data_IF_420786897878
#
_entry.id   IF_420786897878
#
_cell.length_a   1.000
_cell.length_b   1.000
_cell.length_c   1.000
_cell.angle_alpha   90.00
_cell.angle_beta   90.00
_cell.angle_gamma   90.00
#
_symmetry.space_group_name_H-M   'P 1'
#
loop_
_entity.id
_entity.type
_entity.pdbx_description
1 polymer ?
#
# COMPACT_ATOMS: atom_id res chain seq x y z
N UNK A 1 -34.25 31.73 76.66
CA UNK A 1 -35.22 31.42 75.75
C UNK A 1 -34.36 31.11 74.36
N UNK A 2 -35.00 30.12 73.54
CA UNK A 2 -34.32 29.59 72.32
C UNK A 2 -35.62 29.92 71.52
N UNK A 3 -35.66 30.18 70.16
CA UNK A 3 -36.18 30.63 69.29
C UNK A 3 -36.69 29.34 68.09
N UNK A 4 -37.39 28.91 67.81
CA UNK A 4 -38.55 28.44 67.04
C UNK A 4 -38.40 28.55 65.49
N UNK A 5 -37.73 28.14 64.66
CA UNK A 5 -37.63 28.48 63.05
C UNK A 5 -38.68 27.44 62.61
N UNK A 6 -39.77 28.68 61.97
CA UNK A 6 -40.65 28.35 61.27
C UNK A 6 -40.53 27.39 59.82
N UNK A 7 -40.99 26.12 59.50
CA UNK A 7 -40.65 25.44 57.79
C UNK A 7 -41.59 26.35 57.15
N UNK A 8 -41.43 26.96 56.30
CA UNK A 8 -42.38 27.26 55.08
C UNK A 8 -42.45 25.97 54.22
N UNK A 9 -44.03 25.63 54.00
CA UNK A 9 -44.47 24.85 52.78
C UNK A 9 -44.17 25.75 51.30
N UNK A 10 -44.04 24.74 50.59
CA UNK A 10 -43.63 25.06 49.04
C UNK A 10 -44.43 24.58 48.32
N UNK A 11 -45.64 25.64 47.59
CA UNK A 11 -47.08 25.23 47.40
C UNK A 11 -46.17 24.93 45.57
N UNK A 12 -46.93 23.43 45.25
CA UNK A 12 -46.67 22.81 44.15
C UNK A 12 -47.36 23.54 43.26
N UNK A 13 -47.31 24.15 42.29
CA UNK A 13 -47.45 25.58 40.99
C UNK A 13 -47.44 24.54 40.00
N UNK A 14 -48.92 24.48 39.36
CA UNK A 14 -48.92 23.23 38.45
C UNK A 14 -47.74 23.22 37.49
N UNK A 15 -47.81 21.69 36.85
CA UNK A 15 -46.56 21.52 36.15
C UNK A 15 -47.02 21.46 34.41
N UNK A 16 -46.12 22.54 33.91
CA UNK A 16 -46.78 22.87 32.63
C UNK A 16 -46.69 21.33 31.84
N UNK A 17 -47.55 21.08 31.25
CA UNK A 17 -47.12 19.63 30.48
C UNK A 17 -46.23 19.82 29.70
N UNK A 18 -45.18 19.19 29.35
CA UNK A 18 -43.74 19.11 28.50
C UNK A 18 -44.28 18.48 27.07
N UNK A 19 -44.21 19.42 26.11
CA UNK A 19 -44.87 18.96 25.23
C UNK A 19 -43.34 18.56 23.72
N UNK A 20 -43.70 17.40 23.10
CA UNK A 20 -42.65 16.83 22.69
C UNK A 20 -41.95 17.98 21.22
N UNK A 21 -40.82 18.16 21.14
CA UNK A 21 -39.99 19.16 20.47
C UNK A 21 -39.99 18.34 18.77
N UNK A 22 -40.81 17.93 18.71
CA UNK A 22 -40.90 16.81 17.57
C UNK A 22 -42.41 17.03 16.68
N UNK A 23 -43.49 16.55 17.21
CA UNK A 23 -45.13 16.42 16.95
C UNK A 23 -45.10 17.38 17.90
N UNK A 24 -45.29 18.00 18.53
CA UNK A 24 -45.98 19.36 19.62
C UNK A 24 -46.55 18.45 20.42
N UNK A 25 -46.61 17.10 20.58
CA UNK A 25 -48.06 16.76 21.81
C UNK A 25 -47.33 16.25 23.12
N UNK A 26 -48.30 16.34 23.74
CA UNK A 26 -47.56 16.41 25.30
C UNK A 26 -47.22 14.91 26.07
N UNK A 27 -46.94 14.28 27.00
CA UNK A 27 -46.77 13.02 27.19
C UNK A 27 -45.58 12.04 26.71
N UNK A 28 -44.84 12.49 25.93
CA UNK A 28 -43.62 11.93 25.20
C UNK A 28 -42.85 13.23 25.09
N UNK A 29 -41.40 12.54 25.68
CA UNK A 29 -40.40 13.41 24.95
C UNK A 29 -40.17 13.25 23.28
N UNK A 30 -39.40 14.46 22.94
CA UNK A 30 -38.51 13.72 21.46
C UNK A 30 -37.92 12.87 21.28
N UNK A 31 -37.77 11.80 21.71
CA UNK A 31 -36.62 11.17 22.29
C UNK A 31 -37.35 9.63 21.71
N UNK A 32 -38.86 9.88 22.07
CA UNK A 32 -40.07 8.57 22.50
C UNK A 32 -40.85 9.19 21.53
N UNK A 33 -40.69 10.25 20.76
CA UNK A 33 -41.69 10.64 19.93
C UNK A 33 -42.29 9.45 18.85
N UNK A 34 -43.37 8.84 18.43
CA UNK A 34 -43.61 7.67 18.07
C UNK A 34 -43.80 8.36 15.93
N UNK A 35 -44.02 9.97 15.78
CA UNK A 35 -44.20 9.71 14.75
C UNK A 35 -42.58 10.28 14.22
N UNK A 36 -41.82 10.65 14.82
CA UNK A 36 -40.33 10.29 14.24
C UNK A 36 -40.24 9.37 14.28
N UNK A 37 -40.35 8.20 15.20
CA UNK A 37 -39.55 7.04 14.71
C UNK A 37 -40.39 6.38 13.62
N UNK A 38 -41.81 6.52 13.24
CA UNK A 38 -42.63 6.36 12.36
C UNK A 38 -41.93 6.91 10.79
N UNK A 39 -41.03 7.79 10.94
CA UNK A 39 -40.68 8.84 9.79
C UNK A 39 -38.98 8.31 9.24
N UNK A 40 -37.98 7.70 10.59
CA UNK A 40 -36.87 7.17 10.80
C UNK A 40 -36.82 6.14 9.89
N UNK A 41 -37.98 5.15 10.57
CA UNK A 41 -38.23 3.55 9.26
C UNK A 41 -38.53 3.66 8.04
N UNK A 42 -39.55 5.07 7.77
CA UNK A 42 -39.86 5.02 6.15
C UNK A 42 -38.40 5.48 5.96
N UNK A 43 -37.56 6.65 6.16
CA UNK A 43 -36.66 6.45 5.56
C UNK A 43 -35.64 5.08 5.48
N UNK A 44 -35.54 4.33 6.53
CA UNK A 44 -35.03 3.01 6.13
C UNK A 44 -34.69 2.23 5.51
N UNK A 45 -36.88 2.50 5.16
CA UNK A 45 -37.18 1.23 3.75
C UNK A 45 -37.04 2.19 2.82
N UNK A 46 -36.76 3.20 2.60
CA UNK A 46 -36.75 3.28 1.52
C UNK A 46 -35.36 3.53 0.22
N UNK A 47 -34.18 2.97 1.31
CA UNK A 47 -33.07 2.37 0.94
C UNK A 47 -32.71 0.93 1.08
N UNK A 48 -34.43 0.07 0.92
CA UNK A 48 -34.30 -1.25 0.50
C UNK A 48 -33.87 -1.66 -0.72
N UNK A 49 -34.35 -0.64 -1.65
CA UNK A 49 -34.97 -1.05 -3.22
C UNK A 49 -32.91 -0.98 -3.62
N UNK A 50 -32.67 -3.05 -4.10
CA UNK A 50 -31.38 -2.83 -4.15
C UNK A 50 -30.42 -2.00 -5.44
N UNK A 51 -31.34 -1.79 -6.00
CA UNK A 51 -30.83 -1.15 -7.27
C UNK A 51 -30.83 0.62 -7.17
N UNK A 52 -31.33 1.16 -6.43
CA UNK A 52 -31.32 2.52 -5.96
C UNK A 52 -29.50 2.45 -5.10
N UNK A 53 -29.52 1.74 -4.06
CA UNK A 53 -28.43 1.61 -2.45
C UNK A 53 -26.69 1.42 -3.81
N UNK A 54 -27.19 0.44 -4.95
CA UNK A 54 -26.15 0.21 -5.94
C UNK A 54 -25.79 1.42 -6.74
N UNK A 55 -26.53 2.58 -6.94
CA UNK A 55 -26.39 3.43 -7.80
C UNK A 55 -25.80 4.38 -7.10
N UNK A 56 -26.44 4.31 -6.03
CA UNK A 56 -25.99 5.43 -4.24
C UNK A 56 -24.23 5.03 -3.89
N UNK A 57 -24.26 3.77 -3.94
CA UNK A 57 -22.52 3.03 -3.73
C UNK A 57 -21.89 3.74 -5.22
N UNK A 58 -22.24 3.46 -6.10
CA UNK A 58 -21.12 3.60 -7.65
C UNK A 58 -21.05 5.06 -7.38
N UNK A 59 -21.96 6.23 -6.81
CA UNK A 59 -21.32 7.76 -6.90
C UNK A 59 -20.42 7.91 -5.76
N UNK A 60 -20.34 6.57 -4.80
CA UNK A 60 -19.12 7.58 -3.90
C UNK A 60 -19.73 8.12 -2.67
N UNK A 61 -20.91 8.98 -2.77
CA UNK A 61 -21.14 9.96 -1.88
C UNK A 61 -21.74 9.53 -0.93
N UNK A 62 -21.61 9.98 0.08
CA UNK A 62 -21.74 9.62 2.01
C UNK A 62 -23.65 9.24 1.60
N UNK A 63 -24.42 8.24 2.66
CA UNK A 63 -25.69 8.25 2.66
C UNK A 63 -25.64 9.34 3.57
N UNK A 64 -26.43 10.27 2.84
CA UNK A 64 -27.51 11.34 3.91
C UNK A 64 -28.59 10.97 4.09
N UNK A 65 -28.99 10.58 5.16
CA UNK A 65 -30.33 10.12 5.70
C UNK A 65 -30.45 11.47 6.05
N UNK A 66 -31.73 12.11 5.38
CA UNK A 66 -31.79 14.46 5.55
C UNK A 66 -33.14 13.52 7.36
N UNK A 67 -31.98 13.76 7.63
CA UNK A 67 -32.04 13.33 9.54
C UNK A 67 -31.45 14.93 10.61
N UNK A 68 -31.59 15.89 10.63
CA UNK A 68 -30.57 16.67 11.17
C UNK A 68 -29.52 15.88 12.19
N UNK A 69 -28.70 16.90 12.19
CA UNK A 69 -27.22 15.94 12.84
C UNK A 69 -27.12 15.98 14.49
N UNK A 70 -28.00 17.05 15.17
CA UNK A 70 -28.42 16.58 16.48
C UNK A 70 -29.74 15.48 16.95
N UNK A 71 -30.21 15.00 15.75
CA UNK A 71 -31.05 13.60 15.98
C UNK A 71 -30.48 12.41 16.04
N UNK A 72 -29.49 12.05 15.04
CA UNK A 72 -28.59 11.22 15.13
C UNK A 72 -27.61 10.76 16.11
N UNK A 73 -27.32 11.77 17.06
CA UNK A 73 -26.76 11.97 18.34
C UNK A 73 -27.12 11.66 19.48
N UNK A 74 -28.75 11.67 18.78
CA UNK A 74 -29.71 11.27 20.72
C UNK A 74 -30.22 9.90 20.65
N UNK A 75 -30.15 9.35 18.93
CA UNK A 75 -30.51 7.74 19.05
C UNK A 75 -29.34 6.85 19.45
N UNK A 76 -28.10 7.33 19.95
CA UNK A 76 -26.91 6.42 20.49
C UNK A 76 -27.18 6.40 22.12
N UNK A 77 -28.12 7.46 22.74
CA UNK A 77 -28.60 7.63 24.24
C UNK A 77 -29.86 6.63 24.38
N UNK A 78 -30.67 6.43 23.15
CA UNK A 78 -31.62 5.19 24.18
C UNK A 78 -32.00 3.81 23.78
N UNK A 79 -30.48 3.46 23.43
CA UNK A 79 -30.19 2.08 23.21
C UNK A 79 -29.94 1.76 24.89
N UNK A 80 -30.03 2.32 25.49
CA UNK A 80 -29.54 1.76 26.71
C UNK A 80 -30.40 1.02 27.77
N UNK A 81 -29.70 -0.58 27.23
CA UNK A 81 -29.64 -1.55 28.40
C UNK A 81 -29.29 -0.94 30.24
N UNK A 82 -30.53 -0.13 30.48
CA UNK A 82 -29.92 0.01 32.13
C UNK A 82 -29.54 -1.25 33.15
N UNK A 83 -28.36 -1.44 33.46
CA UNK A 83 -28.16 -2.26 34.44
C UNK A 83 -28.26 -1.03 35.55
N UNK A 84 -29.20 -1.54 36.71
CA UNK A 84 -29.18 -0.74 37.91
C UNK A 84 -27.82 -0.87 39.02
N UNK A 85 -27.14 -0.10 38.47
CA UNK A 85 -25.61 0.03 38.96
C UNK A 85 -26.38 0.66 40.18
N UNK A 86 -26.16 -0.06 41.48
CA UNK A 86 -26.14 0.64 43.28
C UNK A 86 -25.27 2.48 42.43
N UNK A 87 -25.52 3.44 43.08
CA UNK A 87 -24.74 4.48 43.52
C UNK A 87 -24.20 4.47 44.46
N UNK A 88 -22.75 4.51 44.20
CA UNK A 88 -21.51 4.45 45.03
C UNK A 88 -22.07 5.58 46.05
N UNK A 89 -21.86 5.75 47.34
CA UNK A 89 -21.59 6.99 48.24
C UNK A 89 -20.27 8.28 48.10
N UNK A 90 -20.77 8.84 48.04
CA UNK A 90 -19.82 10.29 48.27
C UNK A 90 -18.41 10.46 48.80
N UNK A 91 -17.48 9.84 47.94
CA UNK A 91 -16.06 9.29 48.40
C UNK A 91 -15.17 9.66 47.07
N UNK A 92 -15.46 10.41 46.41
CA UNK A 92 -14.80 10.44 44.86
C UNK A 92 -14.35 11.51 44.40
N UNK A 93 -13.66 12.42 45.21
CA UNK A 93 -13.05 13.77 44.96
C UNK A 93 -11.24 13.52 44.88
N UNK A 94 -11.18 12.47 45.79
CA UNK A 94 -9.57 12.17 45.56
C UNK A 94 -9.20 11.13 44.59
N UNK A 95 -10.01 10.20 43.59
CA UNK A 95 -10.18 9.59 42.69
C UNK A 95 -9.76 10.22 41.45
N UNK A 96 -10.67 11.36 41.21
CA UNK A 96 -10.87 12.27 40.28
C UNK A 96 -9.28 13.36 39.88
N UNK A 97 -8.87 13.79 41.15
CA UNK A 97 -7.68 14.40 41.30
C UNK A 97 -6.25 13.62 40.86
N UNK A 98 -6.31 11.98 41.37
CA UNK A 98 -5.50 11.45 41.31
C UNK A 98 -5.67 10.83 39.07
N UNK A 99 -6.74 10.61 38.86
CA UNK A 99 -7.01 10.50 37.32
C UNK A 99 -6.45 11.62 35.98
N UNK A 100 -6.40 12.78 37.25
CA UNK A 100 -6.43 14.13 36.55
C UNK A 100 -4.92 14.02 36.68
N UNK A 101 -4.20 13.76 37.44
CA UNK A 101 -2.65 14.17 37.48
C UNK A 101 -2.28 13.39 37.11
N UNK A 102 -2.71 11.47 36.36
CA UNK A 102 -2.08 10.41 35.51
C UNK A 102 -2.47 11.04 34.70
N UNK A 103 -3.11 11.14 34.13
CA UNK A 103 -3.60 11.76 32.16
C UNK A 103 -2.69 13.48 32.13
N UNK A 104 -2.24 14.07 33.21
CA UNK A 104 -1.13 14.96 32.92
C UNK A 104 0.35 14.32 32.96
N UNK A 105 0.80 13.71 33.72
CA UNK A 105 1.66 12.84 33.83
C UNK A 105 2.00 11.43 32.44
N UNK A 106 1.06 11.25 32.24
CA UNK A 106 0.97 10.91 30.70
C UNK A 106 1.25 11.26 29.67
N UNK A 107 0.63 12.43 29.34
CA UNK A 107 0.46 13.85 28.51
C UNK A 107 2.53 14.36 28.41
N UNK A 108 2.85 14.42 29.74
CA UNK A 108 3.87 14.79 29.78
C UNK A 108 5.46 14.05 29.30
N UNK A 109 5.14 12.69 30.14
CA UNK A 109 5.97 11.70 29.46
C UNK A 109 5.53 11.84 28.13
N UNK A 110 4.35 12.03 27.50
CA UNK A 110 4.04 11.66 25.66
C UNK A 110 4.65 13.00 25.10
N UNK A 111 4.67 14.04 25.95
CA UNK A 111 5.63 14.98 24.88
C UNK A 111 7.14 15.20 25.46
N UNK A 112 7.46 14.47 25.95
CA UNK A 112 9.20 14.36 26.46
C UNK A 112 9.45 13.20 25.60
N UNK A 113 8.97 11.93 25.31
CA UNK A 113 9.07 10.72 24.20
C UNK A 113 9.45 11.47 22.85
N UNK A 114 8.40 12.17 22.51
CA UNK A 114 8.19 12.59 20.95
C UNK A 114 9.40 13.30 20.46
N UNK A 115 9.96 14.15 21.20
CA UNK A 115 11.21 15.03 20.43
C UNK A 115 12.46 13.24 20.37
N UNK A 116 12.39 12.29 21.08
CA UNK A 116 13.12 11.24 21.21
C UNK A 116 12.95 10.43 19.96
N UNK A 117 11.72 10.15 19.36
CA UNK A 117 11.03 9.31 18.83
C UNK A 117 11.15 9.77 17.56
N UNK A 118 11.32 11.47 17.02
CA UNK A 118 11.25 12.14 15.78
C UNK A 118 12.53 11.95 15.41
N UNK A 119 13.52 12.20 16.50
CA UNK A 119 15.16 12.45 16.19
C UNK A 119 15.74 10.98 15.55
N UNK A 120 14.77 9.99 16.33
CA UNK A 120 15.71 8.71 15.93
C UNK A 120 14.99 8.51 14.17
N UNK A 121 13.72 8.37 14.40
CA UNK A 121 13.08 8.48 12.98
C UNK A 121 14.19 9.19 12.19
N UNK A 122 14.10 10.26 12.16
CA UNK A 122 14.77 11.47 11.22
C UNK A 122 16.07 10.65 10.90
N UNK A 123 17.12 10.27 12.06
CA UNK A 123 18.40 9.54 11.90
C UNK A 123 18.30 8.40 10.98
N UNK A 124 17.34 7.67 11.01
CA UNK A 124 17.02 6.18 10.83
C UNK A 124 16.79 6.64 9.39
N UNK A 125 16.39 6.99 9.11
CA UNK A 125 15.68 7.44 7.40
C UNK A 125 16.77 8.31 7.09
N UNK A 126 17.54 9.22 7.47
CA UNK A 126 18.87 9.78 6.83
C UNK A 126 20.64 8.79 6.73
N UNK A 127 20.08 7.68 7.31
CA UNK A 127 21.02 6.57 7.75
C UNK A 127 20.75 5.64 6.56
N UNK A 128 19.54 5.19 5.48
CA UNK A 128 19.16 4.75 5.25
C UNK A 128 18.95 5.72 3.96
N UNK A 129 19.19 6.52 3.54
CA UNK A 129 19.52 7.77 2.71
C UNK A 129 17.76 8.13 2.19
N UNK A 130 17.01 7.41 2.49
CA UNK A 130 15.99 8.52 2.25
C UNK A 130 15.54 9.71 2.52
N UNK A 131 16.74 10.29 3.51
CA UNK A 131 16.47 12.12 3.40
C UNK A 131 18.15 12.38 3.13
N UNK A 132 18.16 13.08 2.29
CA UNK A 132 19.29 13.98 2.15
C UNK A 132 19.61 14.90 3.07
N UNK A 133 21.33 15.34 2.83
CA UNK A 133 21.37 17.07 3.33
C UNK A 133 20.53 17.74 3.10
N UNK A 134 19.82 18.83 3.52
CA UNK A 134 19.59 19.96 2.85
C UNK A 134 20.51 20.80 2.12
N UNK A 135 20.52 21.77 1.03
CA UNK A 135 21.02 22.50 0.52
C UNK A 135 20.74 23.90 0.96
N UNK A 136 21.58 24.84 0.13
CA UNK A 136 20.68 26.25 0.15
C UNK A 136 19.34 26.74 -0.14
N UNK A 137 19.00 27.83 0.80
CA UNK A 137 17.65 28.38 0.40
C UNK A 137 17.59 28.56 -0.88
N UNK A 138 16.76 29.21 -1.22
CA UNK A 138 16.60 30.17 -2.80
C UNK A 138 17.58 31.57 -2.32
N UNK A 139 17.79 32.16 -1.14
CA UNK A 139 18.40 33.09 -1.28
C UNK A 139 19.81 32.94 -1.16
N UNK A 140 20.39 32.01 -1.21
CA UNK A 140 21.88 31.34 -1.27
C UNK A 140 22.39 30.71 0.18
N UNK A 141 21.44 31.25 1.55
CA UNK A 141 21.56 30.31 2.84
C UNK A 141 21.41 29.11 2.99
N UNK A 142 22.34 28.73 4.02
CA UNK A 142 22.31 27.23 4.26
C UNK A 142 21.12 27.28 5.40
N UNK A 143 20.12 25.57 5.24
CA UNK A 143 19.22 25.76 5.89
C UNK A 143 19.27 24.97 7.00
N UNK A 144 19.47 25.68 8.02
CA UNK A 144 19.60 25.09 9.60
C UNK A 144 18.23 23.98 9.92
N UNK A 145 18.67 22.95 10.49
CA UNK A 145 18.07 22.33 11.69
C UNK A 145 17.00 23.12 12.73
N UNK A 146 15.58 22.99 12.87
CA UNK A 146 15.04 23.86 13.84
C UNK A 146 14.92 22.98 15.03
N UNK A 147 15.05 23.60 16.32
CA UNK A 147 14.92 22.74 17.43
C UNK A 147 13.61 22.43 17.36
N UNK A 148 13.48 20.88 18.50
CA UNK A 148 12.03 20.22 18.21
C UNK A 148 11.26 21.47 19.02
N UNK A 149 11.47 21.79 19.94
CA UNK A 149 10.03 22.82 20.98
C UNK A 149 9.48 23.72 19.85
N UNK A 150 10.45 24.74 19.02
CA UNK A 150 9.96 24.99 18.07
C UNK A 150 9.27 24.57 16.70
N UNK A 151 9.60 23.33 16.42
CA UNK A 151 9.24 22.32 15.28
C UNK A 151 7.54 21.97 15.72
N UNK A 152 7.42 21.60 16.96
CA UNK A 152 6.30 21.26 17.48
C UNK A 152 4.68 22.51 17.26
N UNK A 153 5.10 23.94 17.18
CA UNK A 153 4.40 25.06 17.01
C UNK A 153 3.42 24.82 15.41
N UNK A 154 4.73 24.13 14.56
CA UNK A 154 3.84 24.19 12.85
C UNK A 154 3.45 23.06 12.92
N UNK A 155 3.87 21.43 13.34
CA UNK A 155 3.77 20.25 12.83
C UNK A 155 3.70 19.12 14.40
N UNK A 156 2.88 18.27 14.62
CA UNK A 156 3.07 17.56 15.37
C UNK A 156 4.14 16.15 15.37
N UNK A 157 5.20 15.93 15.90
CA UNK A 157 5.72 14.88 15.39
C UNK A 157 6.84 15.25 14.26
N UNK A 158 7.00 16.36 13.56
CA UNK A 158 7.62 16.79 12.44
C UNK A 158 9.16 17.32 13.05
N UNK A 159 9.95 17.41 11.59
CA UNK A 159 11.13 17.81 11.70
C UNK A 159 11.04 18.58 10.44
N UNK A 160 11.87 20.22 10.77
CA UNK A 160 11.38 21.52 10.31
C UNK A 160 12.95 22.17 10.03
N UNK A 161 13.09 22.39 8.65
CA UNK A 161 14.65 22.97 8.35
C UNK A 161 14.11 24.82 8.21
N UNK A 162 15.10 25.75 8.69
CA UNK A 162 14.50 26.92 8.36
C UNK A 162 16.15 27.80 8.24
N UNK A 163 15.80 29.23 7.24
CA UNK A 163 16.52 29.67 6.36
C UNK A 163 17.04 30.82 7.26
N UNK A 164 18.01 31.06 7.62
CA UNK A 164 18.20 32.10 8.92
C UNK A 164 18.36 33.38 8.28
N UNK A 165 18.20 33.97 6.99
CA UNK A 165 18.20 34.81 6.16
C UNK A 165 16.74 35.79 5.93
N UNK A 166 15.80 34.46 4.81
CA UNK A 166 14.58 34.74 4.63
C UNK A 166 13.68 34.29 5.70
N UNK A 167 13.95 33.57 6.62
CA UNK A 167 13.12 33.13 7.39
C UNK A 167 12.10 31.61 7.37
N UNK A 168 12.37 31.57 5.75
CA UNK A 168 11.49 30.70 5.40
C UNK A 168 11.57 29.03 6.00
N UNK A 169 10.61 28.67 5.95
CA UNK A 169 10.10 26.85 6.66
C UNK A 169 10.02 26.04 5.50
N UNK A 170 10.80 24.75 5.83
CA UNK A 170 10.84 23.55 5.43
C UNK A 170 10.55 22.53 5.92
N UNK A 171 9.53 21.32 5.48
CA UNK A 171 9.57 19.91 6.04
C UNK A 171 10.92 19.20 5.32
N UNK A 172 11.54 18.88 6.64
CA UNK A 172 12.30 17.27 6.43
C UNK A 172 11.95 16.48 5.26
N UNK A 173 10.78 16.13 4.93
CA UNK A 173 10.55 15.02 3.84
C UNK A 173 10.50 16.04 2.51
N UNK A 174 10.92 17.16 2.62
CA UNK A 174 10.93 18.12 0.97
C UNK A 174 12.42 17.87 0.38
N UNK A 175 13.19 17.10 1.21
CA UNK A 175 14.47 16.83 1.06
C UNK A 175 14.52 14.96 0.96
N UNK A 176 13.76 14.45 0.51
CA UNK A 176 14.19 13.20 0.38
C UNK A 176 12.90 12.69 -0.77
N UNK A 177 13.21 10.88 -1.02
CA UNK A 177 12.20 10.45 -1.87
C UNK A 177 10.58 10.13 -1.70
N UNK A 178 10.43 10.93 -0.62
CA UNK A 178 9.17 10.88 0.10
C UNK A 178 8.73 11.80 -0.52
N UNK A 179 7.06 12.14 -0.45
CA UNK A 179 6.41 13.41 -0.67
C UNK A 179 6.30 13.92 1.01
N UNK A 180 6.21 14.99 0.75
CA UNK A 180 5.97 16.08 1.83
C UNK A 180 4.62 15.51 2.27
N UNK A 181 4.40 14.98 3.73
CA UNK A 181 2.88 14.03 4.13
C UNK A 181 2.66 15.12 5.39
N UNK A 182 1.30 15.32 5.68
CA UNK A 182 1.02 15.60 7.11
C UNK A 182 0.49 14.47 7.81
N UNK A 183 1.69 13.83 8.44
CA UNK A 183 1.99 12.54 9.18
C UNK A 183 2.58 12.87 9.84
N UNK A 184 3.01 12.63 11.50
CA UNK A 184 4.17 12.23 12.47
C UNK A 184 5.25 11.53 11.81
N UNK A 185 6.83 11.80 11.53
CA UNK A 185 7.78 11.08 11.42
C UNK A 185 7.88 9.97 11.73
N UNK A 186 7.96 9.63 13.02
CA UNK A 186 7.94 8.01 13.18
C UNK A 186 6.78 7.32 12.50
N UNK A 187 5.47 7.99 12.78
CA UNK A 187 4.54 7.45 11.77
C UNK A 187 4.80 6.79 10.93
N UNK A 188 5.54 7.88 9.59
CA UNK A 188 5.96 7.68 8.35
C UNK A 188 7.23 6.78 8.43
N UNK A 189 8.53 6.42 9.99
CA UNK A 189 8.85 6.13 9.53
C UNK A 189 8.48 4.17 10.11
N UNK A 190 7.45 3.99 10.80
CA UNK A 190 6.39 2.86 11.30
C UNK A 190 5.87 2.52 10.09
N UNK A 191 5.43 3.22 9.30
CA UNK A 191 4.92 2.52 8.05
C UNK A 191 5.69 2.36 6.99
N UNK A 192 6.87 2.55 6.83
CA UNK A 192 7.47 2.36 6.17
C UNK A 192 8.62 0.94 6.56
N UNK A 193 8.83 0.56 7.88
CA UNK A 193 8.95 -0.37 8.44
C UNK A 193 7.99 -1.54 7.95
N UNK A 194 6.73 -1.30 8.33
CA UNK A 194 5.97 -2.30 7.54
C UNK A 194 5.51 -2.51 6.42
N UNK A 195 5.44 -1.53 5.47
CA UNK A 195 5.43 -1.68 3.72
C UNK A 195 6.66 -2.72 3.61
N UNK A 196 8.09 -2.74 3.99
CA UNK A 196 9.06 -3.27 3.51
C UNK A 196 9.48 -4.11 4.34
N UNK A 197 8.90 -5.06 5.08
CA UNK A 197 8.82 -6.36 6.83
C UNK A 197 8.47 -7.50 6.06
N UNK A 198 7.64 -7.76 4.78
CA UNK A 198 6.92 -8.86 4.00
C UNK A 198 7.91 -8.82 2.59
N UNK A 199 7.77 -10.21 2.12
CA UNK A 199 8.12 -10.47 0.51
C UNK A 199 6.61 -10.46 -0.07
N UNK A 200 5.63 -9.94 0.61
CA UNK A 200 4.66 -9.60 -0.40
C UNK A 200 4.35 -7.99 0.03
N UNK A 201 3.60 -6.76 -0.96
CA UNK A 201 3.30 -6.10 -0.93
C UNK A 201 1.97 -5.59 -0.35
N UNK A 202 1.76 -5.33 1.47
CA UNK A 202 0.89 -4.96 1.88
C UNK A 202 -0.25 -3.37 1.56
N UNK A 203 -1.56 -3.96 1.35
CA UNK A 203 -2.33 -3.17 1.00
C UNK A 203 -2.56 -1.59 2.27
N UNK A 204 -2.92 -0.96 1.42
CA UNK A 204 -3.07 0.33 2.18
C UNK A 204 -3.88 0.55 3.72
N UNK A 205 -4.85 -0.59 3.27
CA UNK A 205 -5.84 -0.53 4.50
C UNK A 205 -5.14 -1.98 5.97
N UNK A 206 -4.42 -2.80 5.13
CA UNK A 206 -3.21 -3.32 5.83
C UNK A 206 -2.41 -2.48 6.92
N UNK A 207 -2.01 -2.12 5.88
CA UNK A 207 -0.32 -0.95 6.79
C UNK A 207 -1.56 -0.04 7.91
N UNK A 208 -2.56 0.67 7.55
CA UNK A 208 -3.32 1.14 8.55
C UNK A 208 -3.92 0.94 9.34
N UNK A 209 -4.14 -0.72 9.48
CA UNK A 209 -4.66 -1.18 10.66
C UNK A 209 -3.66 -1.55 11.29
N UNK A 210 -2.27 -1.93 11.25
CA UNK A 210 -1.39 -2.17 11.51
C UNK A 210 -0.64 -1.07 12.14
N UNK A 211 -0.85 0.16 11.87
CA UNK A 211 -0.53 1.84 12.45
C UNK A 211 -1.30 2.04 13.03
N UNK A 212 -2.96 1.65 13.53
CA UNK A 212 -3.92 2.29 14.18
C UNK A 212 -4.46 3.24 14.13
N UNK A 213 -4.14 3.22 12.48
CA UNK A 213 -5.12 4.45 11.54
C UNK A 213 -6.48 3.83 10.60
N UNK A 214 -7.05 4.71 10.44
CA UNK A 214 -7.85 4.39 9.47
C UNK A 214 -7.58 4.11 8.07
N UNK A 215 -7.45 3.78 7.01
CA UNK A 215 -7.05 4.00 5.47
C UNK A 215 -7.83 4.72 4.54
N UNK A 216 -7.94 5.99 5.30
CA UNK A 216 -8.85 6.74 4.00
C UNK A 216 -8.51 6.78 2.68
N UNK A 217 -9.22 6.55 1.48
CA UNK A 217 -8.31 6.88 0.38
C UNK A 217 -7.72 8.12 0.26
N UNK A 218 -8.11 9.34 0.80
CA UNK A 218 -7.52 10.61 0.73
C UNK A 218 -6.33 10.65 1.83
N UNK A 219 -5.81 9.57 2.22
CA UNK A 219 -5.27 9.58 3.51
C UNK A 219 -3.08 9.89 2.96
N UNK A 220 -2.50 10.57 3.93
CA UNK A 220 -1.44 10.63 4.29
C UNK A 220 -0.55 9.04 3.37
N UNK A 221 -1.11 7.97 4.23
CA UNK A 221 -0.59 6.86 4.28
C UNK A 221 -0.41 6.36 2.82
N UNK A 222 -1.79 6.84 2.29
CA UNK A 222 -1.73 6.19 0.72
C UNK A 222 -1.03 6.71 -0.36
N UNK A 223 -0.28 8.08 -0.23
CA UNK A 223 0.43 8.77 -0.62
C UNK A 223 2.05 8.37 -0.61
N UNK A 224 2.01 8.34 0.88
CA UNK A 224 3.55 7.08 1.86
C UNK A 224 3.46 5.80 0.42
N UNK A 225 2.61 5.10 0.75
CA UNK A 225 2.62 3.54 0.20
C UNK A 225 3.08 3.88 -1.75
N UNK A 226 1.96 4.58 -1.91
CA UNK A 226 2.37 5.15 -4.13
C UNK A 226 3.80 5.78 -4.22
N UNK A 227 4.28 5.97 -3.04
CA UNK A 227 5.56 6.92 -3.07
C UNK A 227 6.93 5.61 -3.13
N UNK A 228 6.14 4.96 -2.18
CA UNK A 228 7.51 3.73 -1.66
C UNK A 228 7.35 2.79 -3.02
N UNK A 229 6.21 2.27 -3.58
CA UNK A 229 6.38 1.52 -4.53
C UNK A 229 7.05 2.23 -5.86
N UNK A 230 6.81 3.53 -6.22
CA UNK A 230 7.22 4.17 -7.42
C UNK A 230 8.82 3.96 -7.44
N UNK A 231 8.68 3.73 -5.90
CA UNK A 231 10.99 4.01 -5.62
C UNK A 231 11.18 2.16 -5.82
N UNK A 232 10.47 1.38 -5.26
CA UNK A 232 10.74 0.18 -5.93
C UNK A 232 10.80 -0.15 -7.13
N UNK A 233 10.12 0.33 -8.41
CA UNK A 233 9.47 0.48 -9.36
C UNK A 233 10.94 1.51 -9.95
N UNK A 234 11.80 2.31 -9.93
CA UNK A 234 12.70 3.16 -10.26
C UNK A 234 13.69 2.49 -9.97
N UNK A 235 13.93 1.85 -8.64
CA UNK A 235 15.09 1.24 -8.90
C UNK A 235 15.42 -0.39 -9.65
N UNK A 236 14.05 -0.93 -9.93
CA UNK A 236 14.41 -2.27 -10.83
C UNK A 236 14.47 -1.80 -12.36
N UNK A 237 13.08 -0.14 -12.53
CA UNK A 237 13.86 -0.33 -14.14
C UNK A 237 14.91 0.16 -14.52
N UNK A 238 15.96 1.01 -13.53
CA UNK A 238 17.26 0.98 -13.46
C UNK A 238 17.53 0.02 -13.64
N UNK A 239 18.12 -0.65 -12.87
CA UNK A 239 18.29 -2.32 -12.27
C UNK A 239 18.55 -2.67 -13.65
N UNK A 240 17.43 -2.63 -13.90
CA UNK A 240 16.94 -4.28 -15.97
C UNK A 240 17.46 -2.96 -16.68
N UNK A 241 17.64 -2.08 -17.00
CA UNK A 241 17.63 -1.00 -18.17
C UNK A 241 19.40 -1.42 -18.34
N UNK A 242 20.52 -1.19 -16.94
CA UNK A 242 21.87 -1.24 -17.11
C UNK A 242 22.26 -3.02 -17.21
N UNK A 243 21.47 -3.97 -17.21
CA UNK A 243 21.90 -5.68 -17.30
C UNK A 243 21.31 -6.18 -18.93
N UNK A 244 22.02 -7.32 -19.03
CA UNK A 244 21.76 -8.28 -19.48
C UNK A 244 21.88 -9.77 -18.55
N UNK A 245 20.81 -10.39 -18.80
CA UNK A 245 20.80 -11.76 -17.72
C UNK A 245 21.74 -12.70 -18.55
N UNK A 246 22.96 -13.52 -17.96
CA UNK A 246 23.53 -14.59 -18.75
C UNK A 246 24.11 -15.56 -18.19
N UNK A 247 25.07 -16.53 -18.44
CA UNK A 247 25.26 -17.97 -18.00
C UNK A 247 24.37 -19.26 -17.95
N UNK A 248 23.50 -19.58 -17.45
CA UNK A 248 22.30 -19.88 -17.29
C UNK A 248 20.86 -19.83 -16.99
N UNK A 249 20.48 -19.44 -18.14
CA UNK A 249 19.14 -18.78 -18.11
C UNK A 249 17.78 -19.69 -18.48
N UNK A 250 16.54 -19.29 -17.60
CA UNK A 250 15.93 -19.89 -18.11
C UNK A 250 14.55 -18.78 -18.63
N UNK A 251 13.79 -19.08 -19.80
CA UNK A 251 13.18 -18.35 -20.49
C UNK A 251 11.60 -18.93 -20.03
N UNK A 252 10.59 -18.19 -19.91
CA UNK A 252 9.38 -19.09 -20.05
C UNK A 252 8.01 -17.39 -20.03
N UNK A 253 7.37 -17.41 -20.62
CA UNK A 253 5.76 -16.24 -20.55
C UNK A 253 4.86 -16.90 -19.85
N UNK A 254 3.91 -16.16 -19.25
CA UNK A 254 2.41 -15.75 -18.40
C UNK A 254 1.76 -15.19 -18.46
N UNK A 255 0.59 -15.16 -18.42
CA UNK A 255 -0.40 -14.50 -18.55
C UNK A 255 -0.98 -14.46 -16.77
N UNK A 256 -1.05 -13.06 -17.06
CA UNK A 256 -1.44 -12.40 -15.81
C UNK A 256 -2.64 -11.95 -15.34
N UNK A 257 -3.22 -11.48 -16.24
CA UNK A 257 -4.56 -11.13 -16.17
C UNK A 257 -4.98 -11.40 -17.70
N UNK A 258 -6.52 -11.64 -17.42
CA UNK A 258 -7.36 -11.23 -19.06
C UNK A 258 -8.47 -10.92 -18.74
N UNK A 259 -9.60 -10.14 -19.43
CA UNK A 259 -10.66 -10.11 -19.85
C UNK A 259 -11.35 -9.77 -21.15
N UNK A 260 -12.75 -9.96 -21.25
CA UNK A 260 -13.33 -10.13 -22.26
C UNK A 260 -12.62 -8.47 -23.35
N UNK A 261 -12.94 -9.13 -24.67
CA UNK A 261 -12.37 -8.06 -25.46
C UNK A 261 -13.87 -6.31 -25.58
N UNK A 262 -13.81 -5.27 -25.88
CA UNK A 262 -15.08 -4.70 -25.66
C UNK A 262 -15.00 -4.62 -27.94
N UNK A 263 -14.20 -4.82 -28.51
CA UNK A 263 -14.77 -4.81 -29.61
C UNK A 263 -15.09 -6.41 -30.47
N UNK A 264 -14.96 -7.09 -29.74
CA UNK A 264 -15.23 -8.86 -30.04
C UNK A 264 -15.62 -9.28 -28.83
N UNK A 265 -16.54 -9.20 -28.32
CA UNK A 265 -16.79 -9.88 -27.08
C UNK A 265 -16.97 -11.75 -27.05
N UNK A 266 -16.92 -11.99 -27.95
CA UNK A 266 -16.51 -13.29 -28.38
C UNK A 266 -14.99 -13.88 -27.92
N UNK A 267 -14.37 -12.92 -27.73
CA UNK A 267 -12.34 -13.08 -27.35
C UNK A 267 -12.53 -12.91 -25.97
N UNK A 268 -11.45 -13.15 -25.70
CA UNK A 268 -10.59 -12.77 -24.64
C UNK A 268 -9.16 -12.03 -25.01
N UNK A 269 -8.76 -10.72 -24.09
CA UNK A 269 -7.77 -9.91 -24.36
C UNK A 269 -6.68 -10.64 -23.20
N UNK A 270 -5.73 -11.06 -23.28
CA UNK A 270 -4.73 -11.68 -22.17
C UNK A 270 -3.62 -10.36 -22.14
N UNK A 271 -3.60 -10.43 -21.06
CA UNK A 271 -1.83 -9.39 -20.50
C UNK A 271 -1.13 -10.74 -20.77
N UNK A 272 -0.13 -10.74 -21.30
CA UNK A 272 1.43 -11.78 -20.28
C UNK A 272 2.15 -10.90 -20.71
N UNK A 273 3.13 -11.86 -19.48
CA UNK A 273 4.65 -11.39 -19.15
C UNK A 273 5.60 -12.17 -19.55
N UNK A 274 7.04 -11.98 -19.96
CA UNK A 274 7.90 -13.03 -20.72
C UNK A 274 9.00 -12.41 -19.36
N UNK A 275 9.71 -13.51 -18.74
CA UNK A 275 10.90 -13.47 -18.04
C UNK A 275 11.69 -14.42 -18.53
N UNK A 276 13.34 -13.65 -18.17
CA UNK A 276 14.38 -13.99 -18.64
C UNK A 276 15.11 -14.21 -16.66
N UNK A 277 15.17 -15.32 -16.46
CA UNK A 277 15.63 -15.79 -15.08
C UNK A 277 16.92 -16.79 -14.87
N UNK A 278 17.48 -15.72 -14.75
CA UNK A 278 19.16 -16.34 -14.41
C UNK A 278 19.21 -16.95 -13.33
N UNK A 279 19.85 -18.47 -13.73
CA UNK A 279 19.71 -19.74 -12.39
C UNK A 279 21.09 -18.88 -11.41
N UNK A 280 20.89 -19.27 -10.49
CA UNK A 280 22.07 -18.86 -9.13
C UNK A 280 23.00 -20.06 -9.76
N UNK A 281 24.15 -19.96 -9.47
CA UNK A 281 25.38 -20.91 -9.67
C UNK A 281 25.85 -20.66 -8.10
N UNK A 282 26.80 -21.61 -7.66
CA UNK A 282 28.13 -21.79 -6.79
C UNK A 282 28.58 -20.47 -6.55
N UNK A 283 28.86 -19.96 -7.90
CA UNK A 283 29.99 -18.35 -7.89
C UNK A 283 29.17 -16.79 -7.15
N UNK A 284 27.75 -17.33 -7.90
CA UNK A 284 26.64 -16.05 -7.95
C UNK A 284 25.38 -16.63 -7.11
N UNK A 285 24.90 -16.47 -5.91
CA UNK A 285 23.60 -16.61 -5.40
C UNK A 285 22.68 -15.79 -5.88
N UNK A 286 23.20 -14.62 -6.60
CA UNK A 286 21.85 -13.65 -6.94
C UNK A 286 21.32 -14.09 -7.38
N UNK A 287 19.70 -14.20 -7.18
CA UNK A 287 18.27 -14.75 -8.33
C UNK A 287 18.17 -13.38 -8.61
N UNK A 288 18.49 -13.36 -10.39
CA UNK A 288 18.07 -12.29 -11.22
C UNK A 288 17.67 -12.57 -12.14
N UNK A 289 16.72 -11.80 -12.45
CA UNK A 289 15.48 -12.12 -13.38
C UNK A 289 14.71 -10.39 -14.13
N UNK A 290 15.25 -10.69 -15.60
CA UNK A 290 14.27 -9.59 -16.55
C UNK A 290 12.59 -9.90 -16.73
N UNK A 291 12.41 -9.19 -16.62
CA UNK A 291 10.74 -9.26 -17.23
C UNK A 291 10.33 -8.13 -17.83
N UNK A 292 9.10 -8.65 -19.13
CA UNK A 292 8.94 -7.72 -19.87
C UNK A 292 7.54 -8.16 -20.16
N UNK A 293 6.87 -6.99 -20.58
CA UNK A 293 5.24 -6.97 -20.62
C UNK A 293 5.63 -6.66 -22.40
N UNK A 294 4.75 -8.52 -22.97
CA UNK A 294 4.26 -8.79 -24.13
C UNK A 294 3.24 -7.87 -24.82
N UNK A 295 3.11 -7.70 -25.84
CA UNK A 295 1.70 -7.15 -26.96
C UNK A 295 0.68 -8.38 -26.05
N UNK A 296 -0.35 -7.67 -26.31
CA UNK A 296 -1.36 -8.02 -25.85
C UNK A 296 -2.09 -8.93 -26.95
N UNK A 297 -2.88 -9.96 -26.40
CA UNK A 297 -2.99 -10.73 -28.15
C UNK A 297 -5.06 -11.69 -27.54
N UNK A 298 -5.27 -11.92 -28.09
CA UNK A 298 -6.84 -12.24 -28.01
C UNK A 298 -6.62 -13.65 -28.19
N UNK A 299 -7.83 -14.60 -27.88
CA UNK A 299 -8.11 -15.80 -28.06
C UNK A 299 -9.56 -15.79 -27.63
N UNK A 300 -10.19 -17.05 -28.18
CA UNK A 300 -11.73 -17.16 -27.90
C UNK A 300 -12.07 -17.57 -26.78
N UNK A 301 -13.25 -16.80 -26.03
CA UNK A 301 -13.49 -17.17 -25.14
C UNK A 301 -13.87 -18.89 -24.51
N UNK A 302 -12.99 -18.90 -23.63
CA UNK A 302 -12.71 -20.71 -22.72
C UNK A 302 -12.07 -21.05 -23.51
N UNK A 303 -11.31 -20.23 -24.21
CA UNK A 303 -9.77 -20.73 -24.94
C UNK A 303 -8.71 -20.64 -24.04
N UNK A 304 -7.50 -21.54 -24.21
CA UNK A 304 -6.22 -21.35 -23.55
C UNK A 304 -5.62 -19.90 -23.93
N UNK A 305 -4.46 -19.19 -23.36
CA UNK A 305 -3.81 -18.22 -23.63
C UNK A 305 -3.25 -18.93 -24.76
N UNK A 306 -2.91 -17.70 -25.85
CA UNK A 306 -1.78 -17.84 -27.17
C UNK A 306 -0.95 -18.28 -26.27
N UNK A 307 0.18 -19.57 -26.89
CA UNK A 307 1.69 -19.04 -26.71
C UNK A 307 2.15 -18.45 -26.81
N UNK A 308 3.38 -17.94 -26.35
CA UNK A 308 4.02 -16.79 -26.71
C UNK A 308 4.37 -17.45 -28.22
N UNK A 309 5.57 -16.08 -29.14
CA UNK A 309 6.05 -16.50 -30.76
C UNK A 309 7.20 -16.29 -30.50
N UNK A 310 8.16 -15.77 -31.53
CA UNK A 310 8.92 -15.29 -31.54
C UNK A 310 8.71 -13.55 -31.97
N UNK A 311 8.13 -13.12 -32.52
CA UNK A 311 8.44 -11.75 -32.79
C UNK A 311 7.36 -10.99 -31.77
N UNK A 312 6.98 -11.69 -30.83
CA UNK A 312 6.76 -10.95 -29.31
C UNK A 312 7.81 -11.35 -28.20
N UNK A 313 8.55 -12.10 -28.15
CA UNK A 313 9.53 -12.34 -27.66
C UNK A 313 10.95 -12.07 -27.47
N UNK A 314 11.62 -11.57 -29.58
CA UNK A 314 12.52 -11.64 -29.71
C UNK A 314 13.04 -10.24 -28.84
N UNK A 315 12.35 -9.08 -29.06
CA UNK A 315 12.89 -8.10 -28.44
C UNK A 315 13.27 -7.86 -27.15
N UNK A 316 12.66 -8.99 -26.21
CA UNK A 316 12.87 -9.06 -25.15
C UNK A 316 14.28 -9.66 -24.99
N UNK A 317 14.36 -10.45 -25.68
CA UNK A 317 15.78 -11.56 -25.58
C UNK A 317 17.01 -10.66 -26.22
N UNK A 318 16.38 -10.28 -27.42
CA UNK A 318 17.72 -8.80 -27.47
C UNK A 318 18.16 -7.98 -26.77
N UNK A 319 17.27 -7.09 -26.10
CA UNK A 319 17.73 -6.15 -25.26
C UNK A 319 18.18 -7.30 -23.63
N UNK A 320 17.32 -8.11 -23.52
CA UNK A 320 17.36 -8.63 -22.41
C UNK A 320 18.40 -9.77 -22.08
N UNK A 321 19.15 -10.45 -22.57
CA UNK A 321 19.86 -11.48 -23.10
C UNK A 321 21.36 -11.37 -23.45
N UNK A 322 22.11 -11.62 -22.11
CA UNK A 322 23.54 -11.84 -22.97
C UNK A 322 24.28 -12.87 -23.50
N UNK A 323 25.58 -12.63 -24.36
CA UNK A 323 25.58 -13.81 -25.42
C UNK A 323 26.74 -14.52 -24.65
N UNK A 324 27.59 -14.07 -23.69
CA UNK A 324 28.66 -14.81 -22.90
C UNK A 324 28.78 -14.43 -21.29
N UNK A 325 28.88 -14.92 -20.40
CA UNK A 325 28.43 -14.76 -19.23
C UNK A 325 30.36 -14.10 -18.33
N UNK A 326 29.94 -13.70 -17.21
CA UNK A 326 31.44 -13.37 -17.16
C UNK A 326 32.84 -13.76 -17.20
N UNK A 327 32.99 -15.35 -17.15
CA UNK A 327 33.61 -15.77 -17.42
C UNK A 327 33.66 -16.46 -19.02
N UNK A 328 32.98 -15.90 -19.45
CA UNK A 328 33.37 -15.88 -21.36
C UNK A 328 32.54 -17.26 -22.28
N UNK A 329 31.62 -18.09 -21.39
CA UNK A 329 30.98 -18.88 -21.40
C UNK A 329 30.19 -18.57 -21.97
N UNK A 330 29.81 -19.04 -23.21
CA UNK A 330 28.27 -19.23 -23.95
C UNK A 330 27.16 -19.03 -23.00
N UNK A 331 25.94 -17.90 -23.08
CA UNK A 331 24.83 -18.22 -22.54
C UNK A 331 24.12 -19.25 -23.01
N UNK A 332 23.79 -20.16 -21.85
CA UNK A 332 22.36 -21.37 -22.24
C UNK A 332 21.20 -20.69 -21.99
N UNK A 333 20.12 -21.48 -22.66
CA UNK A 333 18.63 -20.62 -22.55
C UNK A 333 18.27 -21.94 -22.61
N UNK A 334 17.35 -22.23 -21.26
CA UNK A 334 16.79 -23.33 -20.79
C UNK A 334 15.08 -22.76 -21.10
N UNK A 335 14.29 -23.50 -21.42
CA UNK A 335 12.83 -23.32 -21.58
C UNK A 335 12.18 -24.72 -21.99
N UNK A 336 10.60 -24.81 -21.56
CA UNK A 336 9.63 -25.26 -21.70
C UNK A 336 9.67 -26.66 -23.27
N UNK A 337 9.80 -25.88 -24.14
CA UNK A 337 10.19 -26.48 -25.43
C UNK A 337 9.15 -25.94 -26.02
N UNK A 338 9.20 -24.34 -26.03
CA UNK A 338 8.15 -23.54 -26.96
C UNK A 338 8.65 -24.06 -28.45
N UNK A 339 8.05 -23.76 -29.39
CA UNK A 339 8.13 -23.54 -30.99
C UNK A 339 9.07 -22.32 -30.93
N UNK A 340 8.81 -21.11 -30.17
CA UNK A 340 9.74 -19.79 -30.43
C UNK A 340 10.83 -20.05 -29.94
N UNK A 341 11.44 -21.09 -29.00
CA UNK A 341 12.74 -20.55 -28.46
C UNK A 341 14.27 -21.18 -29.45
N UNK A 342 13.94 -21.97 -30.24
CA UNK A 342 14.91 -22.36 -31.35
C UNK A 342 15.19 -21.53 -32.11
N UNK A 343 14.56 -20.34 -32.52
CA UNK A 343 14.99 -19.18 -33.79
C UNK A 343 15.02 -18.25 -32.75
N UNK A 344 14.86 -18.12 -31.59
CA UNK A 344 15.35 -17.09 -30.65
C UNK A 344 16.56 -17.35 -29.98
N UNK A 345 16.64 -18.17 -29.47
CA UNK A 345 18.30 -19.01 -29.69
C UNK A 345 19.54 -18.69 -30.63
N UNK A 346 18.78 -19.27 -31.42
CA UNK A 346 19.89 -19.10 -33.02
C UNK A 346 19.88 -17.30 -33.18
N UNK A 347 18.81 -16.20 -33.53
CA UNK A 347 18.55 -14.96 -33.28
C UNK A 347 19.96 -14.75 -32.83
N UNK A 348 20.21 -15.10 -31.18
CA UNK A 348 20.74 -14.18 -29.95
C UNK A 348 21.81 -14.80 -29.93
N UNK A 349 22.30 -16.14 -30.83
CA UNK A 349 24.01 -16.73 -30.95
C UNK A 349 23.93 -17.26 -29.72
N UNK A 350 23.19 -17.49 -29.27
CA UNK A 350 23.49 -18.30 -27.70
C UNK A 350 23.19 -20.19 -27.45
N UNK A 351 23.58 -21.16 -26.35
CA UNK A 351 23.08 -22.43 -26.61
C UNK A 351 21.18 -22.68 -25.72
N UNK A 352 20.65 -23.64 -26.53
CA UNK A 352 19.63 -23.55 -26.20
C UNK A 352 19.27 -25.16 -25.80
N UNK A 353 18.67 -25.18 -24.56
CA UNK A 353 18.26 -26.73 -23.79
C UNK A 353 16.84 -26.69 -23.68
N UNK A 354 16.09 -27.58 -23.89
CA UNK A 354 14.81 -27.44 -23.64
C UNK A 354 14.62 -29.20 -22.85
N UNK A 355 13.31 -29.17 -22.06
CA UNK A 355 12.57 -29.70 -21.73
C UNK A 355 11.24 -29.88 -22.38
N UNK A 356 10.38 -30.66 -22.33
CA UNK A 356 9.36 -30.94 -23.50
C UNK A 356 7.88 -31.26 -22.63
N UNK A 357 7.37 -29.85 -22.06
CA UNK A 357 6.04 -30.56 -20.82
C UNK A 357 5.02 -30.21 -21.71
N UNK A 358 4.75 -30.42 -23.32
CA UNK A 358 3.75 -31.22 -23.79
C UNK A 358 3.94 -32.96 -24.02
N UNK A 359 4.90 -32.95 -23.33
CA UNK A 359 5.38 -34.63 -23.34
C UNK A 359 4.84 -34.71 -22.01
N UNK A 360 4.78 -34.07 -21.17
CA UNK A 360 4.89 -34.36 -19.50
C UNK A 360 6.15 -34.78 -18.82
N UNK A 361 6.98 -34.27 -19.42
CA UNK A 361 8.79 -34.19 -19.37
C UNK A 361 9.18 -32.89 -18.98
N UNK A 362 9.09 -32.56 -17.08
CA UNK A 362 9.27 -31.56 -16.47
C UNK A 362 10.54 -31.03 -16.77
N UNK A 363 11.53 -32.07 -16.57
CA UNK A 363 13.44 -32.16 -15.50
C UNK A 363 13.79 -33.29 -16.33
N UNK A 364 15.04 -32.71 -17.11
CA UNK A 364 15.58 -33.92 -17.83
C UNK A 364 17.29 -33.32 -17.83
N UNK A 365 17.85 -34.23 -17.32
CA UNK A 365 19.85 -34.02 -17.36
C UNK A 365 20.50 -34.33 -18.30
N UNK A 366 20.88 -33.11 -19.34
CA UNK A 366 21.67 -33.13 -20.29
C UNK A 366 23.15 -32.66 -20.15
N UNK A 367 23.91 -33.25 -21.09
CA UNK A 367 25.49 -32.81 -21.17
C UNK A 367 25.19 -31.72 -21.98
N UNK A 368 26.17 -30.38 -21.58
CA UNK A 368 26.84 -29.33 -22.13
C UNK A 368 28.06 -29.11 -22.48
N UNK A 369 28.29 -28.80 -23.52
CA UNK A 369 29.94 -27.97 -23.80
C UNK A 369 29.92 -27.26 -23.19
N UNK A 370 31.77 -27.22 -22.37
CA UNK A 370 31.72 -26.25 -21.30
C UNK A 370 31.60 -26.40 -20.00
N UNK A 371 30.74 -27.11 -19.75
CA UNK A 371 29.80 -27.50 -18.44
C UNK A 371 29.62 -28.90 -18.23
N UNK A 372 29.14 -29.35 -16.80
CA UNK A 372 28.71 -30.55 -16.69
C UNK A 372 27.68 -30.67 -17.11
N UNK A 373 27.63 -31.82 -16.21
CA UNK A 373 25.60 -32.39 -16.27
C UNK A 373 24.59 -31.55 -15.87
N UNK A 374 23.66 -30.82 -16.54
CA UNK A 374 22.78 -29.96 -16.28
C UNK A 374 21.72 -30.65 -16.33
N UNK A 375 20.33 -30.00 -15.08
CA UNK A 375 19.30 -30.60 -14.75
C UNK A 375 18.73 -29.42 -15.77
N UNK A 376 17.54 -29.23 -16.75
CA UNK A 376 17.02 -28.56 -17.80
C UNK A 376 15.48 -28.72 -16.88
N UNK A 377 15.11 -27.70 -16.72
CA UNK A 377 13.85 -27.14 -16.37
C UNK A 377 13.47 -25.43 -16.21
N UNK A 378 12.48 -25.63 -15.93
CA UNK A 378 11.76 -24.16 -15.24
C UNK A 378 11.39 -23.86 -14.72
N UNK A 379 11.43 -24.20 -13.34
CA UNK A 379 10.52 -24.30 -12.10
C UNK A 379 11.32 -23.32 -11.12
N UNK A 380 12.00 -22.58 -11.82
CA UNK A 380 12.74 -21.72 -10.96
C UNK A 380 11.92 -19.98 -11.58
N UNK A 381 11.47 -19.95 -12.83
CA UNK A 381 10.93 -19.02 -13.30
C UNK A 381 9.10 -18.92 -13.13
N UNK A 382 9.05 -20.32 -12.96
CA UNK A 382 7.54 -20.83 -12.66
C UNK A 382 7.48 -20.62 -11.19
N UNK A 383 7.68 -20.71 -10.12
CA UNK A 383 8.27 -20.14 -8.86
C UNK A 383 8.18 -18.97 -8.78
N UNK A 384 8.71 -17.73 -9.37
CA UNK A 384 8.67 -16.49 -9.44
C UNK A 384 7.49 -15.97 -9.98
N UNK A 385 6.91 -16.78 -11.01
CA UNK A 385 5.74 -16.13 -11.56
C UNK A 385 4.34 -16.62 -10.56
N UNK A 386 4.46 -17.84 -9.79
CA UNK A 386 3.69 -17.59 -8.27
C UNK A 386 3.93 -16.86 -7.25
N UNK A 387 5.05 -16.07 -7.21
CA UNK A 387 5.21 -14.98 -6.11
C UNK A 387 4.44 -14.05 -6.67
N UNK A 388 4.89 -13.82 -7.86
CA UNK A 388 4.61 -12.52 -8.78
C UNK A 388 3.23 -12.10 -8.70
N UNK A 389 2.12 -12.95 -9.60
CA UNK A 389 1.01 -13.16 -9.40
C UNK A 389 0.03 -13.14 -8.27
N UNK A 390 0.52 -14.09 -6.73
CA UNK A 390 0.23 -13.36 -5.24
C UNK A 390 0.79 -11.89 -4.81
N UNK A 391 1.46 -11.78 -5.74
CA UNK A 391 2.20 -10.03 -4.94
C UNK A 391 1.26 -9.00 -6.17
N UNK A 392 0.50 -8.93 -6.78
CA UNK A 392 -0.57 -8.20 -7.26
C UNK A 392 -2.00 -8.75 -7.07
N UNK A 393 -2.60 -7.43 -6.70
CA UNK A 393 -4.05 -7.82 -5.61
C UNK A 393 -4.87 -7.98 -6.62
N UNK A 394 -6.10 -8.99 -6.05
CA UNK A 394 -6.68 -9.74 -7.19
C UNK A 394 -8.19 -8.77 -7.15
N UNK A 395 -7.79 -7.24 -6.34
CA UNK A 395 -9.04 -6.61 -6.63
C UNK A 395 -8.67 -5.48 -7.45
N UNK A 396 -7.41 -5.26 -7.67
CA UNK A 396 -6.95 -4.24 -8.47
C UNK A 396 -7.34 -4.34 -10.13
N UNK A 397 -8.15 -3.44 -10.35
CA UNK A 397 -8.72 -3.32 -11.70
C UNK A 397 -8.15 -4.18 -13.04
N UNK A 398 -8.50 -4.80 -13.49
CA UNK A 398 -7.13 -4.97 -14.81
C UNK A 398 -6.89 -4.39 -15.86
N UNK A 399 -8.42 -3.78 -16.42
CA UNK A 399 -7.83 -2.94 -17.49
C UNK A 399 -9.21 -1.37 -17.40
N UNK A 400 -8.59 -0.37 -18.13
CA UNK A 400 -9.91 0.76 -18.48
C UNK A 400 -10.28 1.01 -19.63
N UNK A 401 -11.48 0.74 -20.03
CA UNK A 401 -11.81 1.07 -21.34
C UNK A 401 -10.48 0.44 -22.48
N UNK A 402 -10.16 -0.93 -21.78
CA UNK A 402 -9.58 -2.32 -23.16
C UNK A 402 -8.20 -1.83 -23.49
N UNK A 403 -7.68 -1.09 -21.79
CA UNK A 403 -6.34 -0.82 -21.84
C UNK A 403 -6.09 -1.21 -20.57
N UNK A 404 -4.54 -2.04 -20.33
CA UNK A 404 -4.65 -2.53 -19.24
C UNK A 404 -4.05 -1.64 -18.24
N UNK A 405 -4.17 -1.77 -16.85
CA UNK A 405 -4.61 -1.20 -15.60
C UNK A 405 -3.32 -0.73 -15.49
N UNK A 406 -1.99 0.63 -15.67
CA UNK A 406 -0.77 0.96 -15.59
C UNK A 406 -0.16 0.17 -14.00
N UNK A 407 -1.21 0.16 -12.74
CA UNK A 407 -1.01 -0.54 -12.04
C UNK A 407 -0.28 -1.92 -11.71
N UNK A 408 -0.55 -2.72 -12.51
CA UNK A 408 -0.50 -4.15 -12.56
C UNK A 408 0.89 -4.07 -12.95
N UNK A 409 1.46 -3.50 -14.17
CA UNK A 409 2.78 -3.51 -14.40
C UNK A 409 3.93 -2.91 -13.18
N UNK A 410 3.40 -2.10 -12.28
CA UNK A 410 3.94 -1.27 -11.35
C UNK A 410 3.97 -2.44 -10.24
N UNK A 411 2.86 -2.77 -9.85
CA UNK A 411 3.11 -3.92 -8.61
C UNK A 411 4.32 -5.19 -9.34
N UNK A 412 4.17 -5.77 -10.21
CA UNK A 412 5.00 -6.79 -11.19
C UNK A 412 6.24 -5.72 -10.99
N UNK A 413 6.93 -4.77 -10.95
CA UNK A 413 7.72 -4.20 -10.95
C UNK A 413 8.76 -4.06 -9.04
N UNK A 414 7.55 -4.07 -8.64
CA UNK A 414 7.83 -4.15 -7.25
C UNK A 414 8.36 -5.26 -6.64
N UNK A 415 7.55 -6.81 -6.79
CA UNK A 415 7.05 -7.82 -7.02
C UNK A 415 9.07 -7.99 -7.35
N UNK A 416 9.58 -7.75 -8.39
CA UNK A 416 10.55 -8.13 -9.14
C UNK A 416 11.70 -7.58 -8.22
N UNK A 417 11.70 -6.28 -7.78
CA UNK A 417 12.74 -5.32 -6.93
C UNK A 417 13.30 -6.62 -5.98
N UNK A 418 11.46 -6.53 -5.17
CA UNK A 418 11.86 -7.51 -4.13
C UNK A 418 12.25 -9.20 -3.91
N UNK A 419 12.22 -9.96 -5.18
CA UNK A 419 12.11 -10.85 -5.27
C UNK A 419 13.94 -10.87 -5.24
N UNK A 420 14.70 -9.98 -5.82
CA UNK A 420 16.38 -9.68 -6.18
C UNK A 420 16.75 -9.36 -5.00
N UNK A 421 16.17 -8.67 -3.93
CA UNK A 421 16.63 -8.00 -2.77
C UNK A 421 16.68 -8.88 -1.54
N UNK A 422 17.74 -9.53 -1.22
CA UNK A 422 18.48 -10.53 -0.26
C UNK A 422 18.44 -9.85 0.92
N UNK A 423 18.54 -8.24 1.21
CA UNK A 423 18.58 -7.81 1.82
C UNK A 423 17.64 -6.88 2.67
N UNK A 424 17.84 -6.17 3.58
CA UNK A 424 16.67 -5.30 4.16
C UNK A 424 16.54 -4.44 3.07
N UNK A 425 15.25 -4.12 2.91
CA UNK A 425 14.15 -3.72 1.06
C UNK A 425 14.37 -1.96 2.04
N UNK A 426 14.15 -2.24 3.30
CA UNK A 426 14.30 -0.42 3.52
C UNK A 426 15.83 -0.20 3.42
N UNK A 427 16.42 -0.33 3.60
CA UNK A 427 17.95 0.01 3.25
C UNK A 427 18.07 -0.10 2.04
N UNK A 428 17.81 -1.08 1.52
CA UNK A 428 18.27 -1.25 0.16
C UNK A 428 17.62 -0.70 -1.00
N UNK A 429 16.67 -0.19 -0.91
CA UNK A 429 15.99 0.55 -1.57
C UNK A 429 16.15 2.26 -1.20
N UNK A 430 16.50 2.52 -0.38
CA UNK A 430 16.88 3.77 0.34
C UNK A 430 18.30 4.20 -0.34
N UNK A 431 19.29 3.54 0.17
CA UNK A 431 20.44 3.33 -0.89
C UNK A 431 20.87 3.60 -2.18
N UNK A 432 19.89 2.83 -2.93
CA UNK A 432 19.89 2.66 -4.46
C UNK A 432 19.40 3.88 -5.21
N UNK A 433 18.66 4.36 -4.50
CA UNK A 433 17.61 5.70 -5.47
C UNK A 433 19.08 6.66 -4.62
N UNK A 434 19.53 6.99 -3.97
CA UNK A 434 20.69 7.59 -3.41
C UNK A 434 21.61 7.72 -4.39
N UNK A 435 22.15 7.01 -5.00
CA UNK A 435 23.46 6.46 -6.33
C UNK A 435 22.29 6.61 -7.32
N UNK A 436 21.19 6.54 -7.43
CA UNK A 436 20.42 6.68 -8.86
C UNK A 436 20.55 8.82 -9.10
N UNK A 437 20.69 9.33 -7.61
CA UNK A 437 20.57 10.74 -8.18
C UNK A 437 22.10 11.26 -8.04
N UNK A 438 22.75 10.75 -7.48
CA UNK A 438 24.23 11.27 -7.88
C UNK A 438 24.57 11.14 -9.27
N UNK A 439 24.53 9.81 -9.91
CA UNK A 439 24.21 10.13 -11.75
C UNK A 439 23.08 11.40 -11.99
#
# INVERSE_FOLDING_TARGET
>A
MPAVKRKRSVDHSSSSSHKCGHCGKTGHHRTSCPTLAAALLRAAVQYTNPRKLEDHLAQEKPLRLNVDKKQQKSLKRSSGRRFSAQWPRKDDSRSKVSSKLRKVQARLRELRRKPRDVRAALQALRKAKWLWKPGRCSCGEHLQQVPFKASLKRGNGRAYLRCPQCHKWFDSLAFSFLPVLRMPLPTVYKAMQIYFQQGRVLSVDEIGRLLGCSGSPASALKKLVKALRAAECRCMDHKQQLRQVTGDVEADGTSIRHWRSLQRPSRNVYLQYFALYQRPTRACSDRVVNLYQLPLVESRCGGKPPPESFDRCHPCVQAGLGTKDKRGRKTLLISDGAKCYPRLAKSRGVLLRQCNHSGGVFCVKKQVPGRSLIPIHTGSVDSFWNILKKGIPSTLRTHSKGVPNPLLWKYARSVQWRWECDADLFWATGQYLSRLSSL
#
